data_IF_142093266260
#
_entry.id   IF_142093266260
#
_cell.length_a   1.000
_cell.length_b   1.000
_cell.length_c   1.000
_cell.angle_alpha   90.00
_cell.angle_beta   90.00
_cell.angle_gamma   90.00
#
_symmetry.space_group_name_H-M   'P 1'
#
loop_
_entity.id
_entity.type
_entity.pdbx_description
1 polymer ?
#
# COMPACT_ATOMS: atom_id res chain seq x y z
N UNK A 1 -22.33 -5.55 6.98
CA UNK A 1 -21.31 -5.57 5.72
C UNK A 1 -22.25 -5.27 4.67
N UNK A 2 -21.71 -4.49 3.62
CA UNK A 2 -21.90 -4.02 2.16
C UNK A 2 -20.92 -5.72 1.36
N UNK A 3 -22.31 -6.36 0.94
CA UNK A 3 -21.85 -7.16 -0.19
C UNK A 3 -20.92 -6.70 -1.16
N UNK A 4 -19.27 -8.04 -0.97
CA UNK A 4 -18.16 -7.69 -1.77
C UNK A 4 -19.20 -7.66 -2.90
N UNK A 5 -19.18 -6.46 -3.94
CA UNK A 5 -19.34 -6.80 -5.35
C UNK A 5 -18.33 -8.36 -5.52
N UNK A 6 -19.67 -9.18 -6.31
CA UNK A 6 -18.96 -10.41 -6.54
C UNK A 6 -18.28 -10.32 -7.94
N UNK A 7 -17.10 -10.62 -8.14
CA UNK A 7 -16.18 -10.58 -9.13
C UNK A 7 -16.79 -10.95 -10.58
N UNK A 8 -17.20 -10.41 -11.46
CA UNK A 8 -18.32 -10.72 -12.76
C UNK A 8 -17.79 -11.92 -13.24
N UNK A 9 -18.51 -12.20 -13.69
CA UNK A 9 -18.31 -13.99 -14.07
C UNK A 9 -17.65 -14.51 -15.16
N UNK A 10 -17.00 -13.13 -16.21
CA UNK A 10 -15.72 -13.67 -16.71
C UNK A 10 -14.61 -13.47 -16.28
N UNK A 11 -14.34 -12.70 -15.69
CA UNK A 11 -13.59 -12.42 -14.37
C UNK A 11 -13.00 -13.49 -13.81
N UNK A 12 -14.19 -14.19 -13.28
CA UNK A 12 -13.88 -15.53 -12.30
C UNK A 12 -13.19 -16.71 -13.37
N UNK A 13 -13.75 -17.35 -14.91
CA UNK A 13 -13.82 -17.57 -15.73
C UNK A 13 -12.21 -17.40 -16.14
N UNK A 14 -11.42 -16.04 -16.55
CA UNK A 14 -10.61 -16.13 -16.36
C UNK A 14 -9.33 -16.13 -15.56
N UNK A 15 -9.64 -15.97 -13.87
CA UNK A 15 -8.66 -16.54 -12.99
C UNK A 15 -8.62 -18.17 -12.52
N UNK A 16 -9.85 -18.54 -13.28
CA UNK A 16 -10.03 -20.27 -13.00
C UNK A 16 -9.41 -21.14 -14.24
N UNK A 17 -9.04 -20.30 -15.41
CA UNK A 17 -8.55 -20.75 -16.13
C UNK A 17 -6.49 -20.48 -16.57
N UNK A 18 -6.67 -19.95 -15.27
CA UNK A 18 -4.77 -19.63 -14.69
C UNK A 18 -4.57 -18.44 -15.78
N UNK A 19 -5.23 -17.35 -16.38
CA UNK A 19 -4.50 -16.83 -16.78
C UNK A 19 -4.24 -15.29 -15.41
N UNK A 20 -3.47 -14.91 -15.12
CA UNK A 20 -3.03 -14.10 -14.09
C UNK A 20 -3.40 -12.88 -14.65
N UNK A 21 -3.82 -11.87 -13.26
CA UNK A 21 -4.19 -10.66 -14.04
C UNK A 21 -2.93 -9.44 -13.64
N UNK A 22 -3.30 -8.52 -14.34
CA UNK A 22 -2.11 -7.45 -13.98
C UNK A 22 -3.19 -6.49 -13.26
N UNK A 23 -2.16 -5.35 -11.93
CA UNK A 23 -2.40 -4.17 -12.09
C UNK A 23 -1.12 -3.40 -12.19
N UNK A 24 -1.62 -2.64 -12.91
CA UNK A 24 -0.27 -1.70 -13.03
C UNK A 24 -0.77 0.01 -12.84
N UNK A 25 -0.95 0.18 -12.01
CA UNK A 25 -0.77 1.46 -11.83
C UNK A 25 -1.80 1.39 -9.96
N UNK A 26 -1.28 0.81 -9.12
CA UNK A 26 -1.51 1.06 -7.81
C UNK A 26 -0.62 1.64 -6.52
N UNK A 27 -0.48 2.56 -5.90
CA UNK A 27 -0.21 2.82 -5.06
C UNK A 27 0.28 2.32 -3.95
N UNK A 28 0.83 2.34 -3.26
CA UNK A 28 1.48 1.54 -2.24
C UNK A 28 0.88 2.32 -1.00
N UNK A 29 0.80 3.92 -0.39
CA UNK A 29 -0.34 4.12 0.75
C UNK A 29 -1.75 3.67 0.64
N UNK A 30 -1.98 3.34 -0.73
CA UNK A 30 -3.42 2.84 -0.41
C UNK A 30 -3.68 1.25 -1.10
N UNK A 31 -2.94 0.12 -0.80
CA UNK A 31 -2.70 -0.62 -0.81
C UNK A 31 -2.47 -1.55 0.23
N UNK A 32 -2.32 -1.79 1.37
CA UNK A 32 -1.99 -2.08 2.44
C UNK A 32 -3.23 -2.20 3.63
N UNK A 33 -3.66 -3.48 3.61
CA UNK A 33 -5.06 -3.52 4.57
C UNK A 33 -4.61 -3.00 5.86
N UNK A 34 -6.11 -2.81 6.33
CA UNK A 34 -5.63 -2.02 7.58
C UNK A 34 -5.39 -2.82 8.93
N UNK A 35 -5.22 -4.33 9.06
CA UNK A 35 -4.76 -5.08 10.11
C UNK A 35 -3.51 -4.87 9.64
N UNK A 36 -3.12 -4.74 8.89
CA UNK A 36 -1.08 -4.82 8.71
C UNK A 36 -0.82 -3.44 9.39
N UNK A 37 -1.55 -2.09 9.16
CA UNK A 37 -1.46 -0.94 9.13
C UNK A 37 -1.66 -0.63 10.71
N UNK A 38 -2.64 -1.14 11.26
CA UNK A 38 -2.87 -1.12 12.82
C UNK A 38 -1.87 -1.94 13.46
N UNK A 39 -1.36 -2.95 13.17
CA UNK A 39 -0.32 -3.94 13.86
C UNK A 39 0.87 -2.72 13.32
N UNK A 40 1.80 -2.20 12.31
CA UNK A 40 2.24 -1.06 11.93
C UNK A 40 2.56 -0.20 12.92
N UNK A 41 1.14 0.45 13.67
CA UNK A 41 1.29 2.09 14.24
C UNK A 41 1.53 1.14 15.51
N UNK A 42 0.73 0.12 15.86
CA UNK A 42 1.53 -0.16 17.17
C UNK A 42 3.23 -0.46 17.96
N UNK A 43 3.45 -0.98 16.67
CA UNK A 43 4.48 -1.72 16.88
C UNK A 43 5.49 -0.31 16.75
N UNK A 44 5.46 0.46 15.96
CA UNK A 44 6.38 1.98 15.91
C UNK A 44 5.55 2.73 17.37
N UNK A 45 5.09 2.80 17.94
CA UNK A 45 4.16 3.59 18.67
C UNK A 45 3.61 5.22 18.44
N UNK A 46 2.96 4.47 17.26
CA UNK A 46 2.33 6.32 16.90
C UNK A 46 1.03 6.19 17.41
N UNK A 47 0.68 7.19 17.78
CA UNK A 47 -0.73 7.78 19.07
C UNK A 47 -1.23 7.65 17.96
N UNK A 48 -2.28 6.89 17.83
CA UNK A 48 -3.39 7.11 16.58
C UNK A 48 -4.85 7.55 17.71
N UNK A 49 -5.48 8.37 16.39
CA UNK A 49 -6.48 9.10 16.98
C UNK A 49 -7.55 8.55 17.55
N UNK A 50 -7.78 7.14 17.66
CA UNK A 50 -8.77 6.34 18.09
C UNK A 50 -7.87 5.19 18.44
N UNK A 51 -8.76 4.19 18.72
CA UNK A 51 -8.39 3.24 20.68
C UNK A 51 -9.13 1.85 20.00
N UNK A 52 -10.06 2.01 18.90
CA UNK A 52 -10.32 0.52 18.24
C UNK A 52 -10.31 0.26 17.30
N UNK A 53 -10.10 -0.64 17.09
CA UNK A 53 -9.43 -1.13 15.30
C UNK A 53 -10.81 -0.81 14.12
N UNK A 54 -12.28 -0.87 14.44
CA UNK A 54 -13.00 -0.59 13.73
C UNK A 54 -13.31 0.73 13.36
N UNK A 55 -12.76 1.34 14.39
CA UNK A 55 -12.94 2.95 13.62
C UNK A 55 -11.69 3.49 13.32
N UNK A 56 -10.57 2.58 13.66
CA UNK A 56 -9.06 2.94 12.71
C UNK A 56 -9.64 1.98 11.31
N UNK A 57 -9.81 0.93 11.36
CA UNK A 57 -10.23 0.49 9.71
C UNK A 57 -11.54 1.84 8.91
N UNK A 58 -11.99 2.15 9.46
CA UNK A 58 -12.77 3.37 8.66
C UNK A 58 -11.86 4.72 8.88
N UNK A 59 -11.20 4.95 9.30
CA UNK A 59 -10.30 6.08 9.23
C UNK A 59 -9.25 6.07 7.93
N UNK A 60 -8.56 4.75 7.62
CA UNK A 60 -7.72 4.26 6.48
C UNK A 60 -8.15 4.09 5.54
N UNK A 61 -9.74 3.20 5.61
CA UNK A 61 -10.55 2.72 4.56
C UNK A 61 -11.64 3.57 3.87
N UNK A 62 -11.50 3.87 2.28
CA UNK A 62 -12.50 4.47 1.76
C UNK A 62 -13.46 3.34 1.47
N UNK A 63 -14.67 3.52 1.93
CA UNK A 63 -15.60 2.44 1.67
C UNK A 63 -16.27 2.74 0.82
N UNK A 64 -17.06 3.89 0.51
CA UNK A 64 -17.49 4.36 -0.67
C UNK A 64 -16.77 5.87 -1.47
N UNK A 65 -16.09 5.86 -2.85
CA UNK A 65 -15.46 6.49 -3.36
C UNK A 65 -15.93 7.73 -3.39
N UNK A 66 -17.81 7.66 -3.68
CA UNK A 66 -18.33 8.68 -3.99
C UNK A 66 -18.61 9.65 -3.11
N UNK A 67 -18.28 9.43 -1.81
CA UNK A 67 -18.13 9.49 -0.42
C UNK A 67 -17.11 10.90 -0.28
N UNK A 68 -16.18 10.79 -1.17
CA UNK A 68 -14.71 11.46 -1.10
C UNK A 68 -15.30 12.81 -1.56
N UNK A 69 -15.62 13.67 -0.18
CA UNK A 69 -15.65 14.98 -0.96
C UNK A 69 -15.01 15.80 -1.68
N UNK A 70 -13.74 15.96 -1.56
CA UNK A 70 -12.85 16.47 -2.20
C UNK A 70 -11.50 16.20 -2.12
N UNK A 71 -10.63 17.01 -2.46
CA UNK A 71 -8.85 15.91 -2.52
C UNK A 71 -8.03 16.31 -1.04
N UNK A 72 -9.11 17.44 0.01
CA UNK A 72 -8.73 17.43 1.12
C UNK A 72 -9.15 16.44 2.53
N UNK A 73 -10.36 15.67 1.96
CA UNK A 73 -11.17 14.96 2.72
C UNK A 73 -9.73 13.49 2.28
N UNK A 74 -9.47 13.10 0.90
CA UNK A 74 -8.94 12.26 0.64
C UNK A 74 -6.97 12.08 1.41
N UNK A 75 -6.66 13.30 0.93
CA UNK A 75 -5.54 13.70 1.77
C UNK A 75 -5.26 12.96 3.49
N UNK A 76 -5.93 13.30 3.97
CA UNK A 76 -7.02 13.37 5.29
C UNK A 76 -6.49 11.44 5.65
N UNK A 77 -6.92 10.82 4.89
CA UNK A 77 -6.93 9.39 4.77
C UNK A 77 -5.49 9.07 4.48
N UNK A 78 -4.96 9.47 3.83
CA UNK A 78 -3.27 9.44 3.33
C UNK A 78 -2.39 9.59 3.93
N UNK A 79 -2.75 10.78 5.01
CA UNK A 79 -1.96 11.25 5.82
C UNK A 79 -1.86 10.12 6.93
N UNK A 80 -2.47 9.55 7.70
CA UNK A 80 -2.56 8.24 8.48
C UNK A 80 -1.41 7.17 7.97
N UNK A 81 -2.23 6.72 6.38
CA UNK A 81 -1.48 5.85 5.79
C UNK A 81 -0.11 5.65 5.69
N UNK A 82 0.40 7.36 5.46
CA UNK A 82 1.66 7.68 5.03
C UNK A 82 3.13 7.34 5.74
N UNK A 83 2.04 8.04 6.88
CA UNK A 83 2.83 8.31 8.77
C UNK A 83 3.22 7.23 8.91
N UNK A 84 2.08 5.56 8.84
CA UNK A 84 2.20 4.46 9.60
C UNK A 84 3.38 3.85 8.70
N UNK A 85 3.53 4.12 7.40
CA UNK A 85 4.21 3.43 6.03
C UNK A 85 5.81 4.05 5.68
N UNK A 86 5.85 4.56 7.18
CA UNK A 86 7.21 5.83 7.01
C UNK A 86 8.85 5.75 7.60
N UNK A 87 8.90 4.40 8.08
CA UNK A 87 9.79 3.94 8.09
C UNK A 87 10.64 2.34 6.97
N UNK A 88 11.71 2.47 7.17
CA UNK A 88 12.56 0.96 6.32
C UNK A 88 11.29 -0.48 6.60
N UNK A 89 11.39 -0.55 8.10
CA UNK A 89 10.38 -2.28 8.88
C UNK A 89 8.94 -2.33 7.92
N UNK A 90 8.18 -0.72 8.42
CA UNK A 90 6.89 -0.38 7.99
C UNK A 90 6.48 -0.48 6.35
N UNK A 91 7.90 0.08 5.26
CA UNK A 91 8.04 0.11 4.13
C UNK A 91 8.20 -1.29 3.81
N UNK A 92 8.81 -2.20 4.25
CA UNK A 92 9.19 -4.02 3.36
C UNK A 92 8.67 -4.56 4.09
N UNK A 93 7.35 -4.01 5.39
CA UNK A 93 5.91 -4.86 5.67
C UNK A 93 4.87 -4.37 4.27
N UNK A 94 4.98 -3.46 4.45
CA UNK A 94 3.79 -2.90 3.55
C UNK A 94 3.81 -3.11 1.92
N UNK A 95 5.07 -3.16 1.28
CA UNK A 95 4.94 -4.16 0.22
C UNK A 95 4.79 -5.30 -0.17
N UNK A 96 5.46 -6.17 1.33
CA UNK A 96 5.22 -7.34 1.01
C UNK A 96 3.88 -7.80 1.26
N UNK A 97 2.98 -7.13 2.19
CA UNK A 97 1.67 -7.32 2.18
C UNK A 97 0.66 -7.14 1.22
N UNK A 98 1.23 -5.60 0.16
CA UNK A 98 0.47 -5.15 -0.64
C UNK A 98 0.25 -6.04 -1.76
N UNK A 99 1.49 -6.91 -2.25
CA UNK A 99 1.89 -8.18 -3.15
C UNK A 99 0.81 -8.99 -3.01
N UNK A 100 1.10 -9.96 -1.44
CA UNK A 100 0.66 -10.79 -1.11
C UNK A 100 -0.65 -10.59 -1.00
N UNK A 101 -1.37 -9.33 -1.06
CA UNK A 101 -3.49 -9.01 -0.25
C UNK A 101 -3.65 -8.90 -2.25
N UNK A 102 -2.72 -8.78 -2.87
CA UNK A 102 -3.26 -8.73 -4.16
C UNK A 102 -3.26 -9.80 -5.12
N UNK A 103 -2.53 -10.66 -4.41
CA UNK A 103 -2.51 -12.29 -5.25
C UNK A 103 -3.69 -13.10 -4.45
N UNK A 104 -3.58 -12.98 -3.20
CA UNK A 104 -4.74 -13.61 -2.56
C UNK A 104 -6.20 -13.59 -2.63
N UNK A 105 -6.39 -12.01 -2.43
CA UNK A 105 -7.82 -11.45 -3.11
C UNK A 105 -8.60 -11.44 -4.43
N UNK A 106 -7.35 -11.35 -5.09
CA UNK A 106 -7.99 -10.38 -6.37
C UNK A 106 -7.19 -11.37 -7.48
N UNK A 107 -6.61 -12.28 -7.21
CA UNK A 107 -5.87 -13.25 -8.34
C UNK A 107 -4.82 -12.57 -9.00
N UNK A 108 -3.98 -11.61 -8.67
CA UNK A 108 -3.16 -10.68 -9.34
C UNK A 108 -1.82 -11.39 -9.21
N UNK A 109 -1.42 -11.25 -10.26
CA UNK A 109 0.16 -12.10 -10.58
C UNK A 109 0.99 -11.33 -11.04
N UNK A 110 1.16 -10.02 -11.87
CA UNK A 110 1.55 -8.61 -12.28
C UNK A 110 1.26 -7.56 -11.65
N UNK A 111 2.15 -7.19 -10.86
CA UNK A 111 1.95 -6.15 -9.98
C UNK A 111 2.69 -5.04 -10.39
N UNK A 112 2.34 -3.68 -10.60
CA UNK A 112 3.29 -2.49 -10.28
C UNK A 112 2.80 -1.78 -9.41
N UNK A 113 4.14 -1.35 -8.19
CA UNK A 113 3.49 -0.84 -7.30
C UNK A 113 4.39 0.49 -7.11
N UNK A 114 3.67 1.72 -6.83
CA UNK A 114 4.18 2.61 -6.92
C UNK A 114 4.27 3.95 -5.71
N UNK A 115 5.20 4.28 -5.24
CA UNK A 115 5.47 5.10 -4.24
C UNK A 115 6.40 6.36 -3.96
N UNK A 116 6.40 7.20 -3.33
CA UNK A 116 6.97 8.48 -3.21
C UNK A 116 7.93 8.15 -2.09
N UNK A 117 9.44 7.83 -1.86
CA UNK A 117 10.47 7.69 -1.17
C UNK A 117 10.44 8.65 -0.07
N UNK A 118 10.16 9.89 -0.50
CA UNK A 118 10.59 10.87 0.15
C UNK A 118 9.43 11.73 0.99
N UNK A 119 8.37 10.99 1.10
CA UNK A 119 7.04 10.97 1.96
C UNK A 119 7.22 9.55 2.87
N UNK A 120 8.32 8.98 3.09
CA UNK A 120 8.19 7.04 3.75
C UNK A 120 9.87 7.65 5.07
N UNK A 121 9.75 9.00 4.77
CA UNK A 121 10.75 9.11 6.22
C UNK A 121 10.19 10.02 7.32
N UNK A 122 9.04 10.11 7.86
CA UNK A 122 8.74 10.57 8.66
C UNK A 122 8.51 9.72 10.26
N UNK A 123 9.49 8.54 9.87
CA UNK A 123 9.65 8.33 11.12
C UNK A 123 11.46 8.14 11.76
N UNK A 124 12.28 9.30 11.09
CA UNK A 124 13.83 9.65 11.50
C UNK A 124 14.62 9.49 10.61
N UNK A 125 13.92 8.62 9.21
CA UNK A 125 15.06 7.81 8.47
C UNK A 125 15.23 9.03 7.49
N UNK A 126 16.84 9.44 7.26
CA UNK A 126 17.59 10.64 7.07
C UNK A 126 17.72 9.70 5.21
N UNK A 127 18.11 8.91 5.40
CA UNK A 127 18.56 8.09 4.35
C UNK A 127 17.85 7.24 3.42
N UNK A 128 17.14 8.02 1.88
CA UNK A 128 16.19 7.34 1.22
C UNK A 128 16.72 6.21 0.77
N UNK A 129 17.88 5.77 0.66
CA UNK A 129 18.31 4.65 0.02
C UNK A 129 18.01 3.44 0.73
N UNK A 130 18.10 3.73 2.01
CA UNK A 130 17.23 2.41 3.30
C UNK A 130 15.87 2.55 2.94
N UNK A 131 15.07 3.87 2.99
CA UNK A 131 13.68 3.28 2.28
C UNK A 131 13.31 2.45 1.24
N UNK A 132 14.26 2.49 -0.14
CA UNK A 132 13.68 2.30 -1.41
C UNK A 132 14.68 0.57 -1.17
N UNK A 133 15.42 0.57 -0.49
CA UNK A 133 16.00 -0.77 0.11
C UNK A 133 15.02 -2.12 0.90
N UNK A 134 14.27 -0.94 1.44
CA UNK A 134 13.47 -1.81 2.63
C UNK A 134 12.03 -2.31 1.64
N UNK A 135 11.97 -1.42 0.45
CA UNK A 135 11.06 -1.34 -0.66
C UNK A 135 11.05 -3.26 -1.12
N UNK A 136 12.39 -3.15 -1.76
CA UNK A 136 13.24 -3.94 -2.69
C UNK A 136 12.50 -5.64 -1.94
N UNK A 137 13.45 -5.25 -0.35
CA UNK A 137 13.34 -6.37 0.15
C UNK A 137 11.55 -6.97 0.63
N UNK A 138 10.93 -5.93 0.81
CA UNK A 138 9.31 -6.11 0.57
C UNK A 138 9.05 -7.59 -0.72
N UNK A 139 9.44 -6.74 -2.02
CA UNK A 139 9.51 -7.57 -3.27
C UNK A 139 9.99 -8.68 -3.21
N UNK A 140 11.32 -8.76 -2.26
CA UNK A 140 12.21 -10.12 -2.47
C UNK A 140 11.28 -11.26 -1.84
N UNK A 141 11.21 -10.86 -0.70
CA UNK A 141 10.08 -11.35 0.40
C UNK A 141 9.09 -12.17 -0.12
N UNK A 142 8.46 -11.12 -0.73
CA UNK A 142 6.67 -11.34 -1.51
C UNK A 142 7.02 -12.42 -3.05
N UNK A 143 8.38 -12.29 -3.52
CA UNK A 143 8.77 -13.33 -4.21
C UNK A 143 9.31 -14.72 -4.13
N UNK A 144 9.19 -14.60 -2.79
CA UNK A 144 10.04 -15.91 -2.50
C UNK A 144 8.68 -16.38 -1.47
N UNK A 145 7.83 -15.81 -1.17
CA UNK A 145 6.38 -16.48 -0.82
C UNK A 145 5.57 -16.61 -2.01
N UNK A 146 4.85 -15.93 -2.63
CA UNK A 146 4.27 -16.06 -3.90
C UNK A 146 5.06 -15.92 -5.20
N UNK A 147 5.49 -17.18 -5.34
CA UNK A 147 6.33 -17.52 -6.85
C UNK A 147 5.75 -17.32 -8.24
N UNK A 148 4.59 -17.26 -8.19
CA UNK A 148 3.33 -17.12 -9.23
C UNK A 148 3.50 -15.21 -9.69
N UNK A 149 3.94 -14.64 -8.31
CA UNK A 149 3.69 -13.23 -8.68
C UNK A 149 4.94 -12.60 -9.17
N UNK A 150 5.10 -11.41 -10.47
CA UNK A 150 5.93 -10.57 -10.47
C UNK A 150 5.75 -9.11 -10.11
N UNK A 151 6.47 -9.09 -9.12
CA UNK A 151 6.19 -7.26 -9.04
C UNK A 151 7.34 -6.58 -9.18
N UNK A 152 7.00 -5.49 -9.40
CA UNK A 152 7.70 -3.76 -9.52
C UNK A 152 7.52 -2.65 -8.88
N UNK A 153 8.65 -1.90 -8.62
CA UNK A 153 8.01 -1.03 -7.96
C UNK A 153 8.82 0.14 -8.99
N UNK A 154 7.51 1.47 -8.74
CA UNK A 154 7.61 2.76 -9.69
C UNK A 154 8.06 3.76 -8.51
N UNK A 155 9.45 4.10 -8.26
CA UNK A 155 9.51 5.44 -7.72
C UNK A 155 9.24 6.77 -8.30
N UNK A 156 7.85 7.17 -7.06
CA UNK A 156 7.34 8.04 -7.73
C UNK A 156 8.14 9.96 -7.38
N UNK A 157 8.16 10.87 -7.81
CA UNK A 157 8.37 12.52 -7.65
C UNK A 157 7.17 12.92 -7.08
N UNK A 158 7.04 14.12 -6.25
CA UNK A 158 5.71 14.54 -6.30
C UNK A 158 5.78 16.69 -6.68
N UNK A 159 5.15 16.49 -7.17
CA UNK A 159 5.09 17.89 -8.18
C UNK A 159 4.73 19.07 -6.89
N UNK A 160 4.13 18.59 -5.89
CA UNK A 160 4.16 19.42 -4.34
C UNK A 160 5.67 19.90 -3.90
N UNK A 161 6.70 18.87 -4.27
CA UNK A 161 8.25 19.47 -3.42
C UNK A 161 8.82 19.97 -4.28
N UNK A 162 9.63 20.83 -3.68
CA UNK A 162 10.57 21.42 -4.24
C UNK A 162 11.53 20.21 -5.20
N UNK A 163 12.35 20.97 -6.69
CA UNK A 163 12.93 19.72 -7.12
C UNK A 163 14.20 19.25 -6.56
N UNK A 164 14.38 19.76 -5.28
CA UNK A 164 16.08 19.42 -4.76
C UNK A 164 15.61 17.96 -3.78
N UNK A 165 14.35 18.69 -3.42
CA UNK A 165 13.68 17.12 -2.43
C UNK A 165 13.08 15.90 -3.26
N UNK A 166 13.02 16.29 -4.96
CA UNK A 166 12.96 14.97 -5.63
C UNK A 166 13.98 14.26 -6.25
N UNK A 167 15.21 15.05 -5.61
CA UNK A 167 16.14 14.08 -6.59
C UNK A 167 16.97 12.72 -5.31
N UNK A 168 16.94 11.89 -6.34
CA UNK A 168 17.35 10.39 -5.22
C UNK A 168 18.48 10.36 -5.95
#
# INVERSE_FOLDING_TARGET
>A
MPAREAVPRRLRAVILEGAGLAELYTHLGGSVSSDILWSLAHEQGIALPVKDYWEFDRLVTISDPRGVENLDALDAIYHWTELIQSSPLAVERSVHGAIGGAYRSQGITTLELRFNPMKRNRGGERDLDHIILAAIRGVDRASIEYPQVRAGLILMMDRTFDFRLNEI
#
